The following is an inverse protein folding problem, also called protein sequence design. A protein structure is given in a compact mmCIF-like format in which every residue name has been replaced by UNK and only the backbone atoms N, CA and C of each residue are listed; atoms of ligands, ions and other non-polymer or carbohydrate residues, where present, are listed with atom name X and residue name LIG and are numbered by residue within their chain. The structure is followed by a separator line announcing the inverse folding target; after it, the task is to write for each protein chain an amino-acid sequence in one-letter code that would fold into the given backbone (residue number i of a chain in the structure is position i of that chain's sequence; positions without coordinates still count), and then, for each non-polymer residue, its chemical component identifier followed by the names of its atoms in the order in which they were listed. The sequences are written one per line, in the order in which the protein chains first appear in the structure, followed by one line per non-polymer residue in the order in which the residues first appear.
data_IF_982933772966
#
_entry.id   IF_982933772966
#
_cell.length_a   1.000
_cell.length_b   1.000
_cell.length_c   1.000
_cell.angle_alpha   90.00
_cell.angle_beta   90.00
_cell.angle_gamma   90.00
#
_symmetry.space_group_name_H-M   'P 1'
#
loop_
_entity.id
_entity.type
_entity.pdbx_description
1 polymer ?
#
# COMPACT_ATOMS: atom_id res chain seq x y z
N UNK A 1 10.55 -46.53 -49.45
CA UNK A 1 10.46 -45.02 -49.48
C UNK A 1 11.04 -44.76 -47.95
N UNK A 2 11.83 -44.47 -47.53
CA UNK A 2 12.40 -42.98 -47.14
C UNK A 2 11.50 -42.21 -46.21
N UNK A 3 11.53 -42.21 -45.44
CA UNK A 3 11.85 -40.99 -44.29
C UNK A 3 11.15 -39.83 -44.33
N UNK A 4 11.34 -38.55 -43.03
CA UNK A 4 11.78 -38.92 -42.08
C UNK A 4 10.82 -37.66 -40.90
N UNK A 5 10.09 -37.82 -39.71
CA UNK A 5 10.02 -36.93 -38.48
C UNK A 5 10.22 -37.76 -37.30
N UNK A 6 10.90 -38.73 -36.95
CA UNK A 6 10.89 -39.12 -35.26
C UNK A 6 12.40 -38.55 -34.61
N UNK A 7 12.92 -37.60 -35.19
CA UNK A 7 14.28 -37.79 -34.88
C UNK A 7 14.68 -36.29 -34.16
N UNK A 8 13.43 -35.32 -33.66
CA UNK A 8 14.05 -34.17 -33.26
C UNK A 8 13.18 -33.88 -32.07
N UNK A 9 12.67 -35.27 -31.38
CA UNK A 9 11.91 -34.78 -29.93
C UNK A 9 13.09 -35.84 -28.93
N UNK A 10 14.16 -36.58 -29.43
CA UNK A 10 15.11 -37.29 -28.37
C UNK A 10 16.12 -36.81 -28.13
N UNK A 11 16.54 -35.69 -28.23
CA UNK A 11 17.70 -34.80 -28.30
C UNK A 11 18.25 -33.61 -27.00
N UNK A 12 17.03 -33.01 -26.29
CA UNK A 12 17.20 -32.00 -25.56
C UNK A 12 16.83 -32.31 -23.81
N UNK A 13 17.24 -33.84 -23.48
CA UNK A 13 16.79 -34.37 -22.17
C UNK A 13 17.91 -35.22 -21.81
N UNK A 14 19.02 -35.06 -22.19
CA UNK A 14 20.36 -35.76 -22.20
C UNK A 14 21.47 -34.59 -21.65
N UNK A 15 21.62 -33.47 -20.95
CA UNK A 15 22.78 -32.80 -20.64
C UNK A 15 22.29 -32.15 -18.97
N UNK A 16 22.79 -32.83 -17.86
CA UNK A 16 22.81 -32.80 -16.43
C UNK A 16 23.11 -31.71 -16.03
N UNK A 17 22.40 -30.36 -15.40
CA UNK A 17 22.87 -30.44 -13.84
C UNK A 17 23.91 -29.16 -13.59
N UNK A 18 23.72 -27.97 -12.46
CA UNK A 18 22.92 -28.50 -11.10
C UNK A 18 23.10 -26.84 -10.50
N UNK A 19 21.48 -26.63 -10.04
CA UNK A 19 21.00 -25.92 -8.97
C UNK A 19 20.00 -25.70 -8.50
N UNK A 20 19.28 -26.38 -7.42
CA UNK A 20 18.54 -26.49 -6.22
C UNK A 20 18.16 -25.25 -5.85
N UNK A 21 16.34 -25.30 -5.90
CA UNK A 21 15.44 -24.44 -5.28
C UNK A 21 14.23 -24.62 -6.10
N UNK A 22 13.51 -25.62 -4.62
CA UNK A 22 12.25 -26.29 -4.55
C UNK A 22 10.75 -25.25 -5.19
N UNK A 23 10.52 -24.94 -6.43
CA UNK A 23 8.93 -24.29 -6.22
C UNK A 23 8.28 -25.67 -5.87
N UNK A 24 7.70 -25.05 -4.95
CA UNK A 24 6.40 -25.94 -4.56
C UNK A 24 5.02 -24.88 -5.51
N UNK A 25 4.82 -25.42 -6.29
CA UNK A 25 3.95 -25.29 -7.13
C UNK A 25 3.08 -25.86 -6.28
N UNK A 26 1.85 -25.29 -5.46
CA UNK A 26 0.37 -25.40 -4.98
C UNK A 26 -0.78 -25.70 -6.59
N UNK A 27 -1.32 -26.22 -7.09
CA UNK A 27 -2.17 -25.85 -8.32
C UNK A 27 -3.23 -25.68 -7.16
N UNK A 28 -4.23 -24.68 -7.43
CA UNK A 28 -5.50 -24.44 -7.30
C UNK A 28 -6.56 -25.78 -7.97
N UNK A 29 -6.91 -26.90 -7.06
CA UNK A 29 -7.98 -27.19 -7.29
C UNK A 29 -9.19 -27.15 -6.87
N UNK A 30 -10.24 -26.59 -8.35
CA UNK A 30 -11.87 -26.40 -7.62
C UNK A 30 -12.32 -27.12 -6.44
N UNK A 31 -12.25 -26.91 -5.13
CA UNK A 31 -12.89 -27.91 -4.22
C UNK A 31 -14.34 -27.91 -4.35
N UNK A 32 -14.65 -28.94 -4.50
CA UNK A 32 -15.87 -29.64 -3.81
C UNK A 32 -16.24 -30.02 -2.94
N UNK A 33 -17.22 -29.53 -2.42
CA UNK A 33 -17.81 -29.35 -0.85
C UNK A 33 -18.12 -30.81 -0.18
N UNK A 34 -17.01 -31.35 0.49
CA UNK A 34 -17.19 -32.41 1.18
C UNK A 34 -17.09 -32.10 2.87
N UNK A 35 -18.31 -32.06 3.77
CA UNK A 35 -18.04 -32.00 5.25
C UNK A 35 -18.02 -33.41 5.93
N UNK A 36 -16.86 -33.73 6.77
CA UNK A 36 -16.80 -34.32 7.70
C UNK A 36 -17.71 -34.24 8.62
N UNK A 37 -18.44 -35.35 9.24
CA UNK A 37 -18.81 -35.40 10.72
C UNK A 37 -17.74 -35.34 12.01
N UNK A 38 -17.92 -34.74 12.76
CA UNK A 38 -17.66 -34.84 14.05
C UNK A 38 -18.13 -35.65 15.13
N UNK A 39 -17.06 -36.40 16.21
CA UNK A 39 -17.83 -36.64 17.32
C UNK A 39 -16.94 -36.29 18.74
N UNK A 40 -17.03 -35.50 19.76
CA UNK A 40 -15.68 -35.41 20.33
C UNK A 40 -16.27 -36.55 21.67
N UNK A 41 -15.01 -36.39 21.82
CA UNK A 41 -14.40 -37.49 23.52
C UNK A 41 -14.31 -36.79 24.63
N UNK A 42 -13.90 -37.24 25.73
CA UNK A 42 -14.33 -35.92 26.53
C UNK A 42 -12.54 -36.02 27.58
N UNK A 43 -12.49 -34.83 28.31
CA UNK A 43 -11.27 -34.39 28.88
C UNK A 43 -12.04 -34.86 30.08
N UNK A 44 -10.69 -35.67 31.00
CA UNK A 44 -10.54 -36.17 32.43
C UNK A 44 -9.55 -34.84 32.97
N UNK A 45 -9.90 -34.26 33.69
CA UNK A 45 -9.13 -33.32 34.96
C UNK A 45 -8.45 -34.29 36.10
N UNK A 46 -7.34 -33.41 36.59
CA UNK A 46 -6.38 -34.10 37.68
C UNK A 46 -6.15 -33.09 38.54
N UNK A 47 -6.55 -33.19 39.85
CA UNK A 47 -6.42 -32.03 40.99
C UNK A 47 -4.93 -31.23 41.29
N UNK A 48 -5.00 -30.22 42.20
CA UNK A 48 -3.69 -29.45 42.17
C UNK A 48 -3.30 -30.07 43.84
N UNK A 49 -1.93 -30.05 43.68
CA UNK A 49 -0.93 -30.25 44.69
C UNK A 49 -0.63 -29.10 45.70
N UNK A 50 -1.13 -29.17 47.28
CA UNK A 50 -0.78 -28.43 48.29
C UNK A 50 0.69 -27.97 48.57
N UNK A 51 0.89 -26.06 48.53
CA UNK A 51 2.06 -25.83 49.52
C UNK A 51 2.64 -26.04 50.85
N UNK A 52 4.05 -26.39 51.23
CA UNK A 52 3.87 -25.90 52.58
C UNK A 52 5.13 -24.73 52.78
N UNK A 53 4.88 -24.23 53.71
CA UNK A 53 5.79 -24.15 54.86
C UNK A 53 6.76 -22.63 54.72
N UNK A 54 6.45 -22.02 55.93
CA UNK A 54 7.70 -20.88 55.77
C UNK A 54 8.96 -21.28 56.42
N UNK A 55 10.17 -20.78 55.17
CA UNK A 55 11.35 -20.44 55.93
C UNK A 55 11.87 -19.19 56.14
N UNK A 56 12.39 -19.24 57.44
CA UNK A 56 13.05 -17.73 57.58
C UNK A 56 14.00 -16.61 57.11
N UNK A 57 13.98 -15.73 57.28
CA UNK A 57 15.08 -14.44 57.20
C UNK A 57 16.18 -14.44 55.83
N UNK A 58 15.91 -13.97 54.84
CA UNK A 58 16.94 -13.61 53.64
C UNK A 58 17.05 -12.45 53.72
N UNK A 59 18.31 -11.73 53.77
CA UNK A 59 17.94 -9.98 53.79
C UNK A 59 17.53 -9.70 52.62
N UNK A 60 16.58 -8.86 52.25
CA UNK A 60 16.06 -8.34 51.14
C UNK A 60 17.03 -7.29 50.55
N UNK A 61 17.89 -8.12 49.41
CA UNK A 61 19.31 -6.78 48.40
C UNK A 61 17.68 -6.06 48.51
N UNK A 62 18.25 -4.88 48.02
CA UNK A 62 17.85 -3.88 47.09
C UNK A 62 17.80 -4.33 45.63
N UNK A 63 16.30 -4.25 45.16
CA UNK A 63 16.29 -5.07 43.81
C UNK A 63 17.14 -4.08 42.78
N UNK A 64 18.57 -4.93 42.19
CA UNK A 64 19.02 -4.40 40.72
C UNK A 64 18.30 -3.25 40.00
N UNK A 65 18.40 -2.16 39.88
CA UNK A 65 17.51 -1.29 38.66
C UNK A 65 17.20 -2.18 37.65
N UNK A 66 15.97 -2.05 37.51
CA UNK A 66 15.44 -2.97 36.02
C UNK A 66 16.25 -2.49 34.77
N UNK A 67 16.96 -3.69 34.64
CA UNK A 67 17.76 -3.38 33.22
C UNK A 67 16.39 -2.74 32.17
N UNK A 68 16.43 -1.80 31.34
CA UNK A 68 15.68 -1.16 30.69
C UNK A 68 15.51 -1.92 29.50
N UNK A 69 14.11 -2.26 29.25
CA UNK A 69 13.70 -4.03 28.40
C UNK A 69 13.61 -3.07 27.00
N UNK A 70 14.54 -3.50 26.15
CA UNK A 70 14.72 -2.97 24.37
C UNK A 70 13.35 -2.90 24.22
N UNK A 71 13.25 -1.80 23.31
CA UNK A 71 12.04 -1.76 22.85
C UNK A 71 11.40 -2.22 21.31
N UNK A 72 10.44 -2.87 21.84
CA UNK A 72 9.82 -4.16 21.08
C UNK A 72 9.05 -3.09 19.48
N UNK A 73 8.79 -3.78 18.38
CA UNK A 73 8.05 -3.04 17.29
C UNK A 73 6.77 -2.41 17.42
N UNK A 74 6.19 -2.78 18.49
CA UNK A 74 4.71 -2.41 19.23
C UNK A 74 4.48 -1.07 20.32
N UNK A 75 5.83 -0.76 20.30
CA UNK A 75 6.17 0.26 20.86
C UNK A 75 6.34 1.58 20.18
N UNK A 76 6.51 1.27 18.91
CA UNK A 76 6.18 2.15 17.64
C UNK A 76 4.86 2.24 17.07
N UNK A 77 4.60 1.27 16.80
CA UNK A 77 3.03 1.29 16.01
C UNK A 77 1.93 1.39 16.80
N UNK A 78 1.65 1.26 18.08
CA UNK A 78 0.37 1.33 18.85
C UNK A 78 0.62 2.97 19.04
N UNK A 79 1.38 3.56 19.38
CA UNK A 79 1.52 5.52 18.75
C UNK A 79 1.14 5.85 17.67
N UNK A 80 1.58 5.74 16.93
CA UNK A 80 1.09 5.74 15.39
C UNK A 80 -0.41 5.42 15.46
N UNK A 81 -0.72 4.32 15.61
CA UNK A 81 -2.00 4.17 14.91
C UNK A 81 -2.89 4.76 16.25
N UNK A 82 -2.87 5.00 17.26
CA UNK A 82 -3.58 6.00 18.22
C UNK A 82 -3.73 7.38 17.75
N UNK A 83 -2.18 8.13 16.91
CA UNK A 83 -2.49 9.07 15.89
C UNK A 83 -3.47 9.44 14.74
N UNK A 84 -2.87 8.16 14.16
CA UNK A 84 -4.01 8.38 12.93
C UNK A 84 -5.71 8.24 13.21
N UNK A 85 -5.73 7.24 14.28
CA UNK A 85 -6.84 7.28 14.95
C UNK A 85 -7.76 8.59 15.19
N UNK A 86 -6.98 9.11 16.07
CA UNK A 86 -7.34 10.98 16.79
C UNK A 86 -7.37 11.49 15.50
N UNK A 87 -6.65 11.38 13.83
CA UNK A 87 -6.91 12.68 12.81
C UNK A 87 -8.29 11.59 12.53
N UNK A 88 -8.89 10.70 12.41
CA UNK A 88 -9.84 9.89 11.43
C UNK A 88 -11.47 10.54 12.82
N UNK A 89 -10.79 10.15 13.91
CA UNK A 89 -12.60 10.84 14.47
C UNK A 89 -12.23 12.17 15.49
N UNK A 90 -11.37 13.30 14.38
CA UNK A 90 -11.48 14.22 14.69
C UNK A 90 -10.89 15.00 15.51
N UNK A 91 -10.57 14.40 16.53
CA UNK A 91 -9.52 15.04 17.86
C UNK A 91 -8.44 15.77 17.29
N UNK A 92 -7.68 15.11 16.42
CA UNK A 92 -6.33 15.70 15.87
C UNK A 92 -6.80 16.45 13.98
N UNK A 93 -6.38 17.45 13.94
CA UNK A 93 -6.49 18.12 12.39
C UNK A 93 -6.08 17.02 11.54
N UNK A 94 -7.15 16.75 9.98
CA UNK A 94 -6.44 15.78 9.27
C UNK A 94 -5.28 16.44 8.34
N UNK A 95 -3.84 15.51 8.43
CA UNK A 95 -3.13 16.09 7.45
C UNK A 95 -2.17 14.73 7.04
N UNK A 96 -2.48 14.61 5.37
CA UNK A 96 -1.74 13.40 5.24
C UNK A 96 -0.67 13.78 4.81
N UNK A 97 0.59 14.72 5.05
CA UNK A 97 1.53 14.81 5.09
C UNK A 97 1.93 13.68 6.37
N UNK A 98 1.20 14.03 7.48
CA UNK A 98 1.79 13.75 9.00
C UNK A 98 1.56 12.55 8.83
N UNK A 99 0.37 11.93 8.71
CA UNK A 99 -0.07 10.42 8.41
C UNK A 99 1.21 9.88 7.72
N UNK A 100 1.66 10.43 6.91
CA UNK A 100 2.20 9.82 5.88
C UNK A 100 3.92 9.35 6.67
N UNK A 101 4.53 10.29 7.28
CA UNK A 101 5.00 10.84 8.20
C UNK A 101 5.07 9.73 9.43
N UNK A 102 3.94 9.69 9.63
CA UNK A 102 3.90 8.57 11.09
C UNK A 102 3.68 7.27 11.55
N UNK A 103 3.54 6.65 9.61
CA UNK A 103 3.41 5.71 9.20
C UNK A 103 4.48 4.95 8.79
N UNK A 104 5.34 5.87 7.87
CA UNK A 104 6.82 5.46 7.73
C UNK A 104 7.96 5.25 9.12
N UNK A 105 7.43 6.18 10.12
CA UNK A 105 8.57 6.26 10.68
C UNK A 105 8.67 5.45 11.98
N UNK A 106 7.36 4.89 11.97
CA UNK A 106 7.06 3.40 12.64
C UNK A 106 8.02 2.36 12.48
N UNK A 107 7.91 1.83 10.88
CA UNK A 107 9.05 1.03 10.51
C UNK A 107 10.17 1.73 10.49
N UNK A 108 10.47 2.51 11.15
CA UNK A 108 12.31 2.97 11.12
C UNK A 108 12.32 3.33 12.87
N UNK A 109 11.65 2.38 13.75
CA UNK A 109 11.73 2.64 14.91
C UNK A 109 11.51 4.25 15.47
N UNK A 110 10.94 5.08 14.91
CA UNK A 110 10.84 6.35 14.87
C UNK A 110 12.03 6.91 14.95
N UNK A 111 13.06 6.60 14.14
CA UNK A 111 14.45 7.16 13.91
C UNK A 111 14.59 8.42 12.72
N UNK A 112 13.23 9.11 12.15
CA UNK A 112 12.69 9.75 10.83
C UNK A 112 12.99 10.78 11.84
N UNK A 113 13.36 11.88 11.27
CA UNK A 113 13.21 13.65 11.75
C UNK A 113 11.58 13.84 11.27
N UNK A 114 10.61 14.51 11.95
CA UNK A 114 9.78 14.96 11.58
C UNK A 114 9.84 16.54 11.04
N UNK A 115 11.08 16.99 12.43
CA UNK A 115 11.36 18.46 11.17
C UNK A 115 12.30 18.07 9.89
N UNK A 116 13.21 17.44 9.40
CA UNK A 116 13.95 17.67 8.30
C UNK A 116 13.14 16.72 7.50
N UNK A 117 12.19 16.06 7.52
CA UNK A 117 10.99 15.53 6.41
C UNK A 117 9.98 16.58 6.09
N UNK A 118 9.47 17.73 6.97
CA UNK A 118 8.59 18.64 6.79
C UNK A 118 9.68 19.68 5.96
N UNK A 119 10.88 20.34 6.22
CA UNK A 119 11.98 21.07 6.07
C UNK A 119 12.07 20.84 4.44
N UNK A 120 12.51 19.35 3.98
CA UNK A 120 12.51 18.87 2.96
C UNK A 120 11.02 19.27 1.96
N UNK A 121 10.36 18.66 2.45
CA UNK A 121 8.62 18.65 1.63
C UNK A 121 8.68 20.29 1.18
N UNK A 122 8.65 21.38 2.19
CA UNK A 122 8.80 22.61 1.83
C UNK A 122 9.43 23.35 0.95
N UNK A 123 10.84 22.37 1.22
CA UNK A 123 11.70 22.88 0.06
C UNK A 123 11.51 22.75 -1.46
N UNK A 124 10.65 21.83 -1.54
CA UNK A 124 10.54 21.04 -3.11
C UNK A 124 8.86 22.16 -3.44
N UNK A 125 8.25 22.28 -1.94
CA UNK A 125 7.40 22.89 -2.15
C UNK A 125 7.30 24.70 -2.80
N UNK A 126 8.58 25.13 -2.50
CA UNK A 126 9.31 26.32 -2.66
C UNK A 126 9.47 26.16 -4.20
N UNK A 127 10.15 25.17 -4.60
CA UNK A 127 10.46 24.58 -6.17
C UNK A 127 9.30 24.85 -6.85
N UNK A 128 8.21 24.34 -6.40
CA UNK A 128 6.95 24.27 -7.28
C UNK A 128 6.43 25.68 -7.67
N UNK A 129 6.15 26.56 -6.47
CA UNK A 129 6.45 28.08 -6.05
C UNK A 129 7.09 28.39 -7.71
N UNK A 130 8.34 28.47 -7.45
CA UNK A 130 9.15 28.95 -8.29
C UNK A 130 9.28 28.89 -9.71
N UNK A 131 9.25 27.36 -10.02
CA UNK A 131 8.53 26.60 -11.58
C UNK A 131 6.72 27.19 -11.40
N UNK A 132 6.35 27.46 -11.18
CA UNK A 132 4.56 28.18 -11.03
C UNK A 132 4.92 29.62 -11.61
N UNK A 133 5.80 30.25 -11.22
CA UNK A 133 5.77 31.62 -11.18
C UNK A 133 6.63 31.76 -12.44
N UNK A 134 7.41 31.06 -12.82
CA UNK A 134 8.80 31.04 -14.24
C UNK A 134 7.97 30.53 -15.39
N UNK A 135 7.03 29.90 -15.03
CA UNK A 135 5.94 29.28 -16.30
C UNK A 135 4.77 30.01 -16.37
N UNK A 136 4.28 31.03 -15.46
CA UNK A 136 3.00 30.85 -16.01
C UNK A 136 2.13 31.92 -16.93
N UNK A 137 3.18 32.73 -17.72
CA UNK A 137 2.90 33.15 -18.43
C UNK A 137 3.42 32.46 -19.69
N UNK A 138 3.69 31.14 -19.82
CA UNK A 138 3.96 30.14 -20.92
C UNK A 138 2.37 29.13 -20.97
N UNK A 139 1.76 29.00 -20.01
CA UNK A 139 0.57 28.37 -19.39
C UNK A 139 -0.20 28.51 -20.72
N UNK A 140 -0.42 27.95 -21.64
CA UNK A 140 -1.99 27.46 -23.00
C UNK A 140 -3.08 27.48 -21.84
N UNK A 141 -3.63 28.04 -20.80
CA UNK A 141 -4.73 27.72 -20.05
C UNK A 141 -5.56 29.07 -19.73
N UNK A 142 -7.05 29.27 -20.37
CA UNK A 142 -7.75 30.61 -20.67
C UNK A 142 -8.84 30.46 -19.86
N UNK A 143 -9.19 29.54 -18.89
CA UNK A 143 -10.31 29.49 -17.69
C UNK A 143 -9.73 29.89 -16.04
N UNK A 144 -10.76 30.92 -15.68
CA UNK A 144 -10.86 31.27 -14.74
C UNK A 144 -10.18 30.50 -13.29
N UNK A 145 -10.52 29.12 -13.35
CA UNK A 145 -9.25 27.95 -12.72
C UNK A 145 -8.18 27.84 -12.59
N UNK A 146 -7.33 28.76 -13.66
CA UNK A 146 -5.72 28.98 -14.14
C UNK A 146 -4.66 28.79 -13.23
N UNK A 147 -5.17 29.20 -11.71
CA UNK A 147 -4.47 29.47 -10.61
C UNK A 147 -4.09 27.63 -10.34
N UNK A 148 -5.06 27.01 -9.85
CA UNK A 148 -5.54 25.56 -9.82
C UNK A 148 -4.69 25.04 -10.48
N UNK A 149 -4.84 25.01 -11.92
CA UNK A 149 -4.10 24.20 -13.21
C UNK A 149 -2.57 24.60 -13.19
N UNK A 150 -2.10 26.16 -12.98
CA UNK A 150 -0.88 26.70 -13.01
C UNK A 150 -0.27 25.49 -11.82
N UNK A 151 -0.92 25.65 -10.69
CA UNK A 151 -0.57 24.85 -9.49
C UNK A 151 0.09 23.14 -9.43
N UNK A 152 -0.62 22.40 -10.41
CA UNK A 152 -0.67 21.09 -10.25
C UNK A 152 0.46 20.81 -11.92
N UNK A 153 0.21 22.21 -12.76
CA UNK A 153 1.45 21.83 -13.68
C UNK A 153 3.20 22.22 -13.46
N UNK A 154 2.69 22.81 -12.42
CA UNK A 154 4.10 23.21 -12.02
C UNK A 154 4.91 21.65 -11.11
N UNK A 155 3.99 21.20 -10.16
CA UNK A 155 4.21 20.07 -9.21
C UNK A 155 4.89 19.02 -10.02
N UNK A 156 3.39 18.61 -11.42
CA UNK A 156 3.68 17.91 -12.32
C UNK A 156 5.01 18.17 -13.07
N UNK A 157 5.86 19.13 -13.41
CA UNK A 157 6.97 19.35 -13.43
C UNK A 157 7.77 19.26 -12.63
N UNK A 158 7.76 19.61 -12.09
CA UNK A 158 8.85 19.28 -10.99
C UNK A 158 8.90 17.97 -10.57
N UNK A 159 8.39 17.45 -10.54
CA UNK A 159 8.39 15.41 -10.21
C UNK A 159 9.02 14.88 -12.01
N UNK A 160 8.51 15.63 -12.68
CA UNK A 160 8.79 14.75 -13.97
C UNK A 160 10.07 15.15 -14.96
N UNK A 161 10.15 16.26 -15.04
CA UNK A 161 11.64 17.06 -15.45
C UNK A 161 12.77 17.41 -14.81
N UNK A 162 13.77 17.24 -15.10
CA UNK A 162 14.95 18.08 -14.90
C UNK A 162 15.15 19.09 -14.42
N UNK A 163 15.24 20.45 -13.29
CA UNK A 163 15.04 21.59 -12.94
C UNK A 163 16.36 22.43 -12.94
N UNK A 164 17.04 22.69 -13.92
CA UNK A 164 17.71 23.84 -14.12
C UNK A 164 18.23 25.09 -12.50
N UNK A 165 18.58 25.22 -11.59
CA UNK A 165 18.61 26.24 -10.65
C UNK A 165 19.55 27.59 -11.62
N UNK A 166 19.48 28.75 -11.31
CA UNK A 166 19.84 29.94 -11.71
C UNK A 166 21.39 29.33 -10.69
N UNK A 167 22.03 28.93 -10.00
CA UNK A 167 22.56 28.73 -9.13
C UNK A 167 24.38 27.94 -9.82
N UNK A 168 23.19 27.15 -11.04
CA UNK A 168 24.26 26.49 -12.03
C UNK A 168 23.34 24.95 -12.21
N UNK A 169 23.20 24.43 -10.56
CA UNK A 169 22.73 23.15 -10.30
C UNK A 169 21.55 22.50 -10.82
N UNK A 170 21.39 21.57 -11.64
CA UNK A 170 20.58 20.78 -11.75
C UNK A 170 19.92 19.91 -11.10
N UNK A 171 18.33 19.88 -10.56
CA UNK A 171 17.96 19.25 -9.69
C UNK A 171 17.02 18.01 -10.49
N UNK A 172 17.78 16.74 -10.26
CA UNK A 172 16.77 15.24 -11.08
C UNK A 172 15.60 15.33 -10.51
N UNK A 173 15.07 14.85 -11.44
CA UNK A 173 13.76 14.75 -11.32
C UNK A 173 13.16 13.13 -10.36
N UNK A 174 12.53 13.44 -10.21
CA UNK A 174 11.70 11.93 -9.71
C UNK A 174 11.32 10.54 -10.85
N UNK A 175 11.73 9.20 -10.28
CA UNK A 175 11.66 8.47 -11.52
C UNK A 175 10.96 6.72 -10.44
N UNK A 176 10.15 6.86 -11.45
CA UNK A 176 9.83 4.90 -11.06
C UNK A 176 10.69 4.05 -10.79
N UNK A 177 10.74 3.32 -9.82
CA UNK A 177 11.59 2.30 -9.56
C UNK A 177 10.83 1.51 -9.73
N UNK A 178 11.12 -0.21 -10.25
CA UNK A 178 10.96 -1.12 -11.01
C UNK A 178 11.30 -2.34 -10.39
N UNK A 179 12.38 -2.06 -9.73
CA UNK A 179 12.95 -2.89 -8.42
C UNK A 179 12.35 -3.19 -7.71
N UNK A 180 11.60 -3.89 -7.09
CA UNK A 180 11.06 -4.33 -5.81
C UNK A 180 9.95 -3.19 -5.71
N UNK A 181 9.14 -3.23 -6.92
CA UNK A 181 8.56 -1.73 -6.90
C UNK A 181 7.27 -2.29 -6.08
N UNK A 182 6.28 -3.18 -5.64
CA UNK A 182 5.49 -4.32 -4.98
C UNK A 182 6.20 -4.10 -3.52
N UNK A 183 7.42 -3.88 -3.30
CA UNK A 183 8.04 -3.80 -1.98
C UNK A 183 8.01 -4.97 -1.02
N UNK A 184 8.18 -6.04 -1.78
CA UNK A 184 7.95 -7.67 -1.55
C UNK A 184 9.48 -7.89 -0.47
N UNK A 185 10.52 -7.17 -1.12
CA UNK A 185 11.96 -7.75 -0.13
C UNK A 185 12.11 -6.66 0.90
N UNK A 186 11.78 -5.01 0.21
CA UNK A 186 11.81 -3.86 1.36
C UNK A 186 10.74 -3.55 1.09
N UNK A 187 10.05 -3.37 2.46
CA UNK A 187 9.02 -2.55 2.32
C UNK A 187 9.19 -0.84 2.77
N UNK A 188 10.22 -0.65 2.49
CA UNK A 188 10.03 1.02 2.60
C UNK A 188 10.72 1.13 1.01
N UNK A 189 10.28 0.10 0.02
CA UNK A 189 10.19 1.04 -1.19
C UNK A 189 8.98 1.26 -1.53
N UNK A 190 7.99 1.27 -0.84
CA UNK A 190 6.49 1.97 -0.71
C UNK A 190 6.68 3.89 -0.33
N UNK A 191 7.53 4.11 0.56
CA UNK A 191 7.41 4.92 1.32
C UNK A 191 8.35 6.29 0.64
N UNK A 192 7.66 7.75 1.15
CA UNK A 192 7.77 8.61 0.60
C UNK A 192 9.07 9.15 1.35
N UNK A 193 9.20 8.87 2.30
CA UNK A 193 10.78 9.09 2.78
C UNK A 193 11.68 8.67 1.98
N UNK A 194 12.04 7.48 1.34
CA UNK A 194 12.42 6.75 1.00
C UNK A 194 12.65 7.69 -0.96
N UNK A 195 11.68 8.07 -1.32
CA UNK A 195 10.89 8.69 -2.79
C UNK A 195 12.17 9.93 -2.42
N UNK A 196 11.86 10.81 -1.62
CA UNK A 196 12.36 11.77 -1.21
C UNK A 196 14.18 12.13 -1.30
N UNK A 197 14.59 10.99 -0.83
CA UNK A 197 16.15 11.04 -0.38
C UNK A 197 16.49 10.30 -1.72
N UNK A 198 16.23 9.69 -2.09
CA UNK A 198 16.37 8.88 -3.86
C UNK A 198 15.87 9.39 -5.42
N UNK A 199 14.92 9.74 -4.70
CA UNK A 199 14.48 10.49 -6.39
C UNK A 199 14.19 9.12 -6.95
N UNK A 200 13.52 7.98 -6.01
CA UNK A 200 13.65 6.78 -7.10
C UNK A 200 12.24 6.17 -6.41
N UNK A 201 10.88 6.03 -6.45
CA UNK A 201 10.11 5.22 -5.52
C UNK A 201 8.77 4.46 -7.03
N UNK A 202 7.27 4.68 -6.38
CA UNK A 202 6.85 3.39 -7.52
C UNK A 202 5.17 4.05 -7.19
N UNK A 203 4.48 3.00 -7.93
CA UNK A 203 2.92 3.81 -7.91
C UNK A 203 2.26 4.24 -6.38
N UNK A 204 3.35 3.66 -5.27
CA UNK A 204 2.77 4.28 -4.13
C UNK A 204 2.87 5.37 -3.89
N UNK A 205 4.41 5.93 -3.97
CA UNK A 205 5.10 6.66 -2.84
C UNK A 205 5.15 7.74 -3.70
N UNK A 206 5.03 7.74 -5.52
CA UNK A 206 4.93 9.30 -6.12
C UNK A 206 3.55 9.91 -6.53
N UNK A 207 2.52 9.46 -6.32
CA UNK A 207 1.36 9.84 -6.30
C UNK A 207 1.14 10.26 -4.82
N UNK A 208 1.71 10.02 -3.53
CA UNK A 208 1.46 10.23 -1.94
C UNK A 208 2.05 11.91 -2.36
N UNK A 209 3.60 11.56 -2.30
CA UNK A 209 4.57 13.08 -2.45
C UNK A 209 3.94 14.20 -3.35
N UNK A 210 3.43 13.85 -4.62
CA UNK A 210 2.26 14.83 -5.13
C UNK A 210 1.73 15.20 -4.55
N UNK A 211 0.16 14.22 -4.16
CA UNK A 211 -0.71 14.81 -3.20
C UNK A 211 -0.39 15.84 -2.26
N UNK A 212 1.10 15.63 -0.99
CA UNK A 212 1.34 16.18 -0.08
C UNK A 212 1.79 17.26 -0.61
N UNK A 213 2.67 17.66 -2.04
CA UNK A 213 3.26 18.83 -2.70
C UNK A 213 1.79 19.55 -2.89
N UNK A 214 0.78 19.20 -3.32
CA UNK A 214 -0.60 19.34 -3.67
C UNK A 214 -0.81 20.32 -2.49
N UNK A 215 -1.14 19.74 -1.78
CA UNK A 215 -2.02 20.28 -0.33
C UNK A 215 -1.04 21.20 -0.02
N UNK A 216 0.78 21.15 0.17
CA UNK A 216 1.43 22.33 0.46
C UNK A 216 1.41 24.07 -0.55
N UNK A 217 1.00 23.66 -1.87
CA UNK A 217 0.40 24.21 -3.06
C UNK A 217 -0.65 25.24 -3.20
N UNK A 218 -1.45 24.54 -2.49
CA UNK A 218 -3.35 25.00 -2.07
C UNK A 218 -3.57 24.06 -3.74
N UNK A 219 -3.36 23.00 -4.35
CA UNK A 219 -3.67 23.21 -5.62
C UNK A 219 -4.60 21.63 -5.34
N UNK A 220 -6.03 21.84 -5.72
CA UNK A 220 -6.78 20.80 -5.83
C UNK A 220 -6.49 19.17 -6.29
N UNK A 221 -6.26 18.45 -5.87
CA UNK A 221 -5.66 17.44 -6.47
C UNK A 221 -6.30 16.24 -5.57
N UNK A 222 -6.74 14.54 -5.82
CA UNK A 222 -7.58 13.46 -5.25
C UNK A 222 -6.69 12.59 -5.40
N UNK A 223 -6.17 11.75 -4.44
CA UNK A 223 -5.88 10.18 -5.00
C UNK A 223 -6.65 9.28 -5.65
N UNK A 224 -6.22 8.68 -6.49
CA UNK A 224 -7.44 7.21 -7.01
C UNK A 224 -7.00 5.93 -6.71
N UNK A 225 -7.57 4.84 -7.12
CA UNK A 225 -7.24 3.49 -6.68
C UNK A 225 -7.51 3.11 -7.92
N UNK A 226 -6.95 1.92 -8.64
CA UNK A 226 -7.06 0.75 -9.36
C UNK A 226 -6.16 -0.25 -8.81
N UNK A 227 -6.79 -1.26 -9.27
CA UNK A 227 -6.19 -2.52 -9.16
C UNK A 227 -4.60 -2.42 -9.18
N UNK A 228 -4.14 -2.91 -7.91
CA UNK A 228 -2.78 -2.73 -7.64
C UNK A 228 -1.85 -1.74 -7.83
N UNK A 229 -2.52 -0.47 -7.92
CA UNK A 229 -2.19 0.80 -8.26
C UNK A 229 -2.90 2.36 -7.68
N UNK A 230 -2.02 3.28 -7.47
CA UNK A 230 -2.62 4.36 -6.90
C UNK A 230 -2.03 5.82 -8.21
N UNK A 231 -3.21 6.43 -8.56
CA UNK A 231 -2.75 7.60 -9.65
C UNK A 231 -3.88 8.40 -8.68
N UNK A 232 -4.01 9.69 -9.48
CA UNK A 232 -3.97 11.22 -9.04
C UNK A 232 -5.26 11.58 -9.91
N UNK A 233 -6.30 12.23 -9.42
CA UNK A 233 -7.28 12.92 -10.26
C UNK A 233 -7.37 14.34 -9.93
N UNK A 234 -7.32 14.99 -11.15
CA UNK A 234 -7.93 16.64 -10.80
C UNK A 234 -9.20 16.94 -11.53
N UNK A 235 -9.68 17.78 -11.36
CA UNK A 235 -10.46 18.65 -12.57
C UNK A 235 -10.35 20.15 -12.75
N UNK A 236 -10.32 20.79 -14.03
CA UNK A 236 -10.36 22.15 -14.55
C UNK A 236 -12.08 21.90 -15.28
N UNK A 237 -11.80 23.15 -15.55
CA UNK A 237 -12.90 23.95 -16.18
C UNK A 237 -13.12 23.84 -18.08
N UNK A 238 -12.37 23.44 -18.90
CA UNK A 238 -12.07 23.43 -19.96
C UNK A 238 -12.56 21.47 -20.27
N UNK A 239 -11.66 20.83 -19.34
CA UNK A 239 -11.78 19.58 -19.84
C UNK A 239 -12.16 18.81 -18.70
N UNK A 240 -12.84 18.96 -17.46
CA UNK A 240 -13.42 18.68 -16.72
C UNK A 240 -12.58 17.88 -15.68
N UNK A 241 -12.76 16.16 -15.81
CA UNK A 241 -12.22 15.40 -14.67
C UNK A 241 -11.21 15.34 -15.30
N UNK A 242 -9.55 14.52 -15.18
CA UNK A 242 -8.92 14.28 -16.10
C UNK A 242 -7.19 13.59 -14.96
N UNK A 243 -6.90 12.59 -15.43
CA UNK A 243 -6.01 11.89 -14.45
C UNK A 243 -4.72 12.42 -14.55
N UNK A 244 -3.50 11.76 -13.67
CA UNK A 244 -2.31 12.40 -13.91
C UNK A 244 -1.65 10.99 -13.43
N UNK A 245 -0.96 10.22 -14.25
CA UNK A 245 0.11 9.03 -14.11
C UNK A 245 1.49 9.69 -13.76
N UNK A 246 2.01 9.16 -12.64
CA UNK A 246 3.52 9.51 -12.09
C UNK A 246 4.40 7.97 -12.76
N UNK A 247 3.70 7.23 -13.08
CA UNK A 247 4.76 5.93 -13.14
C UNK A 247 5.62 6.17 -14.95
N UNK A 248 4.15 7.31 -15.84
CA UNK A 248 4.40 6.99 -17.46
C UNK A 248 4.77 8.82 -17.57
N UNK A 249 4.51 9.36 -16.69
CA UNK A 249 4.06 11.16 -16.93
C UNK A 249 3.42 11.10 -17.67
N UNK A 250 1.64 10.69 -18.14
CA UNK A 250 1.23 10.65 -18.87
C UNK A 250 -0.27 11.16 -18.02
N UNK A 251 -1.10 11.94 -19.24
CA UNK A 251 -2.71 12.02 -18.73
C UNK A 251 -3.68 11.28 -19.15
N UNK A 252 -3.70 9.60 -18.64
CA UNK A 252 -4.55 8.85 -19.07
C UNK A 252 -6.13 9.18 -19.18
N UNK A 253 -6.62 8.60 -20.20
CA UNK A 253 -8.01 8.99 -20.11
C UNK A 253 -9.12 8.31 -19.37
N UNK A 254 -9.66 8.05 -19.01
CA UNK A 254 -10.58 6.99 -17.81
C UNK A 254 -11.03 5.78 -18.46
N UNK A 255 -11.22 5.47 -20.24
CA UNK A 255 -11.43 4.71 -20.82
C UNK A 255 -10.52 4.05 -20.80
N UNK A 256 -8.71 4.42 -21.16
CA UNK A 256 -7.88 3.71 -21.16
C UNK A 256 -7.77 2.99 -19.98
N UNK A 257 -7.83 3.57 -18.50
CA UNK A 257 -7.52 3.16 -17.34
C UNK A 257 -8.56 2.22 -16.98
N UNK A 258 -9.98 2.05 -17.84
CA UNK A 258 -10.32 1.00 -17.41
C UNK A 258 -10.56 -0.28 -18.84
N UNK A 259 -10.06 0.12 -19.71
CA UNK A 259 -9.68 -0.84 -21.09
C UNK A 259 -8.46 -1.67 -20.09
N UNK A 260 -7.42 -0.95 -19.59
CA UNK A 260 -5.88 -1.71 -19.63
C UNK A 260 -6.04 -1.72 -17.94
N UNK A 261 -6.47 -1.58 -17.08
CA UNK A 261 -6.13 -1.54 -15.67
C UNK A 261 -7.18 -2.81 -14.69
N UNK A 262 -7.48 -3.77 -15.58
CA UNK A 262 -8.44 -4.63 -15.00
C UNK A 262 -9.76 -4.13 -14.23
N UNK A 263 -9.97 -3.26 -14.35
CA UNK A 263 -12.03 -2.18 -13.61
C UNK A 263 -12.63 -2.54 -14.60
N UNK A 264 -13.77 -3.14 -13.64
CA UNK A 264 -14.88 -4.06 -14.69
C UNK A 264 -15.94 -2.56 -14.39
N UNK A 265 -17.06 -2.33 -14.74
CA UNK A 265 -18.45 -1.64 -14.61
C UNK A 265 -18.87 -1.70 -12.66
N UNK A 266 -18.71 -3.24 -12.12
CA UNK A 266 -18.70 -3.65 -11.02
C UNK A 266 -18.16 -2.70 -9.94
N UNK A 267 -16.80 -2.63 -10.10
CA UNK A 267 -15.91 -2.20 -9.47
C UNK A 267 -15.80 -0.75 -9.23
N UNK A 268 -15.72 -0.09 -10.67
CA UNK A 268 -17.15 1.37 -10.43
C UNK A 268 -17.89 1.86 -9.62
N UNK A 269 -19.02 1.09 -9.69
CA UNK A 269 -19.96 1.08 -9.31
C UNK A 269 -19.93 0.54 -7.36
N UNK A 270 -19.09 -0.22 -7.30
CA UNK A 270 -19.11 -0.44 -5.59
C UNK A 270 -18.36 0.73 -4.96
N UNK A 271 -17.58 1.52 -5.58
CA UNK A 271 -16.68 2.44 -5.12
C UNK A 271 -14.75 2.07 -5.35
N UNK A 272 -14.72 1.04 -4.83
CA UNK A 272 -13.29 0.35 -5.05
C UNK A 272 -12.78 0.47 -5.96
N UNK A 273 -12.26 1.69 -7.19
CA UNK A 273 -11.32 1.82 -7.94
C UNK A 273 -12.39 3.36 -8.55
N UNK A 274 -11.34 3.66 -8.88
CA UNK A 274 -11.82 5.28 -10.22
C UNK A 274 -12.37 6.28 -9.52
N UNK A 275 -13.19 6.37 -8.33
CA UNK A 275 -13.23 7.32 -7.57
C UNK A 275 -12.04 8.31 -6.41
N UNK A 276 -12.43 9.73 -6.27
CA UNK A 276 -11.99 10.85 -5.67
C UNK A 276 -11.65 10.29 -4.07
N UNK A 277 -10.10 10.04 -3.69
CA UNK A 277 -10.44 9.76 -2.05
C UNK A 277 -10.63 10.98 -1.33
N UNK A 278 -11.15 11.08 -0.20
CA UNK A 278 -11.53 12.36 0.43
C UNK A 278 -9.94 12.37 1.56
N UNK A 279 -10.06 13.68 2.44
CA UNK A 279 -8.62 13.65 3.12
C UNK A 279 -9.08 12.44 3.99
N UNK A 280 -9.96 11.84 4.85
CA UNK A 280 -10.13 10.47 5.63
C UNK A 280 -9.62 9.70 5.29
N UNK A 281 -10.21 9.35 4.08
CA UNK A 281 -9.92 8.22 3.54
C UNK A 281 -8.24 8.08 2.96
N UNK A 282 -7.39 9.33 2.54
CA UNK A 282 -6.29 9.20 2.55
C UNK A 282 -5.44 8.65 4.16
N UNK A 283 -5.83 9.09 5.26
CA UNK A 283 -5.52 8.71 6.29
C UNK A 283 -5.96 7.39 6.62
N UNK A 284 -6.88 6.71 6.02
CA UNK A 284 -6.83 5.29 5.96
C UNK A 284 -5.76 4.49 5.51
N UNK A 285 -5.33 4.95 4.01
CA UNK A 285 -4.48 4.59 3.30
C UNK A 285 -3.26 4.33 4.52
N UNK A 286 -3.13 5.26 4.72
CA UNK A 286 -1.67 5.27 5.72
C UNK A 286 -1.99 4.28 6.85
N UNK A 287 -3.25 4.38 7.26
CA UNK A 287 -3.61 3.06 8.57
C UNK A 287 -3.33 1.89 7.73
N UNK A 288 -3.60 1.41 6.60
CA UNK A 288 -3.31 0.17 6.58
C UNK A 288 -1.86 -0.03 5.88
N UNK A 289 -1.24 0.59 5.48
CA UNK A 289 -0.37 0.86 5.06
C UNK A 289 0.80 0.75 6.45
N UNK A 290 0.29 0.69 7.77
CA UNK A 290 0.89 0.82 9.31
C UNK A 290 0.57 -0.72 9.22
N UNK A 291 -0.36 -1.64 9.41
CA UNK A 291 -1.09 -2.79 9.32
C UNK A 291 0.23 -3.46 8.89
N UNK A 292 0.55 -3.51 7.01
CA UNK A 292 1.27 -4.02 6.28
C UNK A 292 2.84 -3.79 7.09
N UNK A 293 3.10 -2.81 7.21
CA UNK A 293 4.38 -2.32 7.57
C UNK A 293 4.88 -3.34 8.81
N UNK A 294 3.87 -3.53 9.83
CA UNK A 294 4.18 -4.50 11.04
C UNK A 294 4.44 -5.27 10.70
N UNK A 295 3.21 -6.02 9.90
CA UNK A 295 3.43 -7.39 9.19
C UNK A 295 4.65 -7.76 9.06
N UNK A 296 5.28 -7.01 8.04
CA UNK A 296 6.52 -7.46 7.10
C UNK A 296 7.58 -7.01 8.24
N UNK A 297 7.66 -6.44 9.47
CA UNK A 297 8.17 -6.27 10.59
C UNK A 297 8.54 -7.57 11.80
N UNK A 298 7.26 -8.26 11.83
CA UNK A 298 7.09 -8.88 13.12
C UNK A 298 6.52 -10.21 12.59
N UNK A 299 6.34 -10.58 11.45
CA UNK A 299 5.52 -11.64 10.85
C UNK A 299 3.97 -12.04 11.13
N UNK A 300 3.19 -12.44 10.23
CA UNK A 300 1.83 -12.09 9.93
C UNK A 300 1.32 -12.88 11.38
N UNK A 301 2.08 -14.32 12.45
CA UNK A 301 1.04 -14.68 13.40
C UNK A 301 1.49 -13.13 13.97
N UNK A 302 2.42 -12.86 14.66
CA UNK A 302 2.63 -11.86 15.51
C UNK A 302 1.77 -10.87 15.53
N UNK A 303 1.44 -10.62 14.24
CA UNK A 303 1.00 -9.20 13.79
C UNK A 303 -0.85 -8.94 13.68
N UNK A 304 -0.82 -10.59 13.72
CA UNK A 304 -2.54 -10.68 13.47
C UNK A 304 -3.68 -9.59 14.32
N UNK A 305 -3.12 -9.30 15.23
CA UNK A 305 -4.09 -8.69 16.22
C UNK A 305 -3.96 -7.21 16.17
N UNK A 306 -2.73 -6.46 15.37
CA UNK A 306 -2.69 -5.31 15.77
C UNK A 306 -3.31 -4.96 13.83
N UNK A 307 -3.42 -6.08 13.11
CA UNK A 307 -3.85 -5.81 12.14
C UNK A 307 -5.00 -5.85 12.10
N UNK A 308 -6.11 -6.55 12.45
CA UNK A 308 -7.13 -6.61 12.57
C UNK A 308 -7.74 -5.63 13.62
N UNK A 309 -7.07 -5.05 14.41
CA UNK A 309 -7.58 -3.59 14.66
C UNK A 309 -7.31 -2.57 13.36
N UNK A 310 -6.19 -2.42 13.13
CA UNK A 310 -6.26 -1.80 11.78
C UNK A 310 -7.19 -1.47 10.62
N UNK A 311 -7.23 -2.63 10.29
CA UNK A 311 -8.46 -3.14 9.48
C UNK A 311 -9.86 -2.45 9.38
N UNK A 312 -10.23 -2.86 11.02
CA UNK A 312 -11.31 -2.80 11.44
C UNK A 312 -11.57 -1.54 11.78
N UNK A 313 -10.66 -0.35 11.67
CA UNK A 313 -11.06 0.96 12.02
C UNK A 313 -10.44 1.15 10.34
N UNK A 314 -10.18 1.22 9.74
CA UNK A 314 -9.75 1.47 8.40
C UNK A 314 -11.39 0.97 7.14
N UNK A 315 -12.11 0.16 8.04
CA UNK A 315 -13.65 -0.32 7.12
C UNK A 315 -14.50 0.68 7.89
N UNK A 316 -14.38 1.06 9.38
CA UNK A 316 -15.62 1.77 9.92
C UNK A 316 -15.25 3.62 9.12
N UNK A 317 -13.95 3.91 8.38
CA UNK A 317 -14.02 5.21 7.65
C UNK A 317 -13.83 4.78 6.00
N UNK A 318 -13.72 3.89 5.51
CA UNK A 318 -13.49 3.86 3.85
C UNK A 318 -14.17 2.25 4.01
N UNK A 319 -15.08 2.10 4.06
CA UNK A 319 -16.08 0.74 4.13
C UNK A 319 -15.70 -0.29 2.76
N UNK A 320 -15.69 0.75 1.60
CA UNK A 320 -15.67 -0.05 0.54
C UNK A 320 -13.68 -0.17 -0.26
N UNK A 321 -12.86 0.27 0.93
CA UNK A 321 -11.07 0.19 0.63
C UNK A 321 -10.77 -1.40 0.78
N UNK A 322 -10.63 -1.82 -0.63
CA UNK A 322 -10.86 -2.96 -1.24
C UNK A 322 -9.39 -3.95 -0.37
N UNK A 323 -7.72 -2.76 -0.10
CA UNK A 323 -7.08 -3.56 0.15
C UNK A 323 -7.06 -3.73 1.91
N UNK A 324 -8.03 -2.85 2.89
CA UNK A 324 -8.41 -2.84 3.63
C UNK A 324 -8.97 -4.69 3.71
N UNK A 325 -10.43 -5.00 3.32
CA UNK A 325 -11.22 -6.09 3.31
C UNK A 325 -10.14 -7.32 2.70
N UNK A 326 -9.45 -7.17 1.80
CA UNK A 326 -8.49 -8.44 1.43
C UNK A 326 -7.35 -8.71 2.60
N UNK A 327 -6.88 -7.53 3.22
CA UNK A 327 -5.84 -7.75 4.32
C UNK A 327 -7.00 -8.41 5.60
N UNK A 328 -7.90 -7.98 6.07
CA UNK A 328 -8.78 -8.61 6.74
C UNK A 328 -9.14 -10.23 6.38
N UNK A 329 -10.03 -10.44 5.15
CA UNK A 329 -9.63 -11.68 5.21
C UNK A 329 -8.62 -12.77 4.91
N UNK A 330 -7.33 -12.11 4.90
CA UNK A 330 -6.78 -12.79 4.79
C UNK A 330 -5.74 -13.36 6.05
N UNK A 331 -5.83 -12.01 7.09
CA UNK A 331 -5.57 -12.23 8.16
C UNK A 331 -6.97 -13.00 8.82
N UNK A 332 -7.96 -13.75 8.47
CA UNK A 332 -8.83 -14.23 8.94
C UNK A 332 -8.47 -15.74 8.83
N UNK A 333 -7.98 -15.64 7.57
CA UNK A 333 -8.23 -17.26 6.42
C UNK A 333 -6.77 -17.79 7.09
N UNK A 334 -5.79 -16.98 7.56
CA UNK A 334 -4.27 -17.37 8.62
C UNK A 334 -4.82 -17.91 9.74
N UNK A 335 -5.95 -17.14 10.31
CA UNK A 335 -6.42 -17.70 11.46
C UNK A 335 -7.23 -18.73 12.22
N UNK A 336 -8.17 -19.21 10.96
CA UNK A 336 -8.64 -20.48 10.87
C UNK A 336 -7.98 -21.66 10.93
N UNK A 337 -6.81 -21.19 9.68
CA UNK A 337 -5.57 -22.42 9.32
C UNK A 337 -5.26 -22.79 10.14
N UNK A 338 -4.73 -21.77 11.62
CA UNK A 338 -4.41 -21.95 12.65
C UNK A 338 -4.84 -22.57 13.71
N UNK A 339 -6.35 -22.50 13.83
CA UNK A 339 -7.19 -23.03 14.69
C UNK A 339 -8.00 -24.38 14.14
N UNK A 340 -7.72 -24.54 12.86
CA UNK A 340 -9.10 -25.78 12.66
C UNK A 340 -10.12 -26.84 13.22
N UNK A 341 -9.09 -27.43 14.80
CA UNK A 341 -9.38 -28.00 15.66
C UNK A 341 -9.91 -27.63 17.25
N UNK A 342 -10.13 -26.28 16.81
CA UNK A 342 -10.55 -25.72 17.90
C UNK A 342 -12.29 -25.43 17.74
N UNK A 343 -13.13 -24.95 18.82
CA UNK A 343 -14.47 -24.72 19.08
C UNK A 343 -14.58 -23.23 17.93
N UNK A 344 -13.35 -22.53 18.38
CA UNK A 344 -13.65 -21.20 17.71
C UNK A 344 -13.35 -21.05 16.37
N UNK A 345 -12.64 -22.22 15.90
CA UNK A 345 -12.64 -22.07 14.23
C UNK A 345 -13.45 -21.68 13.89
N UNK A 346 -15.10 -22.22 13.59
CA UNK A 346 -16.55 -21.98 13.37
C UNK A 346 -16.85 -20.84 12.74
N UNK A 347 -16.45 -19.91 14.48
CA UNK A 347 -16.54 -18.72 14.27
C UNK A 347 -15.79 -17.61 13.32
N UNK A 348 -14.43 -18.18 13.93
CA UNK A 348 -13.12 -17.54 12.43
C UNK A 348 -13.98 -17.35 10.74
N UNK A 349 -14.39 -19.33 10.73
CA UNK A 349 -14.71 -19.29 9.14
C UNK A 349 -15.60 -18.99 8.91
N UNK A 350 -17.03 -18.50 9.92
CA UNK A 350 -17.89 -17.37 9.35
C UNK A 350 -17.72 -16.35 8.50
N UNK A 351 -16.81 -15.52 9.55
CA UNK A 351 -16.64 -14.55 9.81
C UNK A 351 -15.33 -14.15 8.59
N UNK A 352 -14.66 -15.08 8.03
CA UNK A 352 -13.33 -15.25 6.81
C UNK A 352 -14.39 -15.68 5.52
N UNK A 353 -15.54 -16.15 5.70
CA UNK A 353 -16.32 -16.31 4.56
C UNK A 353 -17.66 -15.20 4.08
N UNK A 354 -17.89 -14.43 5.70
CA UNK A 354 -18.47 -13.20 5.07
C UNK A 354 -17.52 -12.01 4.66
N UNK A 355 -16.30 -12.23 5.11
CA UNK A 355 -15.43 -10.66 4.56
C UNK A 355 -14.99 -11.19 2.84
N UNK A 356 -15.14 -12.26 2.46
CA UNK A 356 -14.76 -13.02 0.94
C UNK A 356 -16.12 -12.41 0.11
N UNK A 357 -17.43 -13.24 1.05
CA UNK A 357 -18.41 -12.57 -0.03
C UNK A 357 -18.60 -11.35 -0.41
N UNK A 358 -18.33 -10.14 1.01
CA UNK A 358 -18.12 -9.08 0.47
C UNK A 358 -17.24 -8.26 -0.57
N UNK A 359 -16.25 -8.92 -0.58
CA UNK A 359 -15.47 -8.41 -1.53
C UNK A 359 -15.29 -8.79 -3.30
N UNK A 360 -16.61 -10.30 -2.84
CA UNK A 360 -16.69 -10.51 -4.00
C UNK A 360 -18.28 -10.10 -4.63
N UNK A 361 -19.01 -8.95 -3.64
CA UNK A 361 -20.02 -8.59 -4.25
C UNK A 361 -19.55 -7.07 -4.66
N UNK A 362 -18.41 -6.84 -4.13
CA UNK A 362 -17.47 -5.13 -5.22
C UNK A 362 -17.42 -5.93 -6.29
N UNK A 363 -17.22 -6.80 -7.34
CA UNK A 363 -16.95 -7.11 -8.16
C UNK A 363 -15.57 -7.13 -8.24
N UNK A 364 -15.12 -7.44 -7.61
CA UNK A 364 -13.41 -7.13 -7.36
C UNK A 364 -13.02 -8.61 -7.84
N UNK A 365 -11.76 -8.43 -8.77
CA UNK A 365 -10.97 -9.96 -9.02
C UNK A 365 -9.49 -9.44 -9.27
N UNK A 366 -8.90 -10.39 -8.73
CA UNK A 366 -7.11 -10.07 -8.07
C UNK A 366 -6.69 -10.36 -9.61
N UNK A 367 -6.25 -9.46 -10.24
CA UNK A 367 -5.15 -8.94 -11.45
C UNK A 367 -3.67 -10.22 -11.40
N UNK A 368 -3.92 -11.14 -12.38
CA UNK A 368 -3.05 -11.81 -12.19
C UNK A 368 -1.41 -10.88 -12.15
N UNK A 369 -0.46 -11.78 -11.80
CA UNK A 369 0.68 -10.64 -11.88
C UNK A 369 1.55 -10.21 -13.00
N UNK A 370 1.45 -11.07 -14.14
CA UNK A 370 2.13 -10.93 -15.13
C UNK A 370 1.47 -9.96 -16.21
N UNK A 371 0.04 -9.80 -15.40
CA UNK A 371 -1.16 -9.16 -16.58
C UNK A 371 -0.84 -7.42 -15.92
N UNK A 372 -0.58 -7.18 -14.81
CA UNK A 372 0.09 -6.39 -13.83
C UNK A 372 1.47 -5.66 -14.48
N UNK A 373 2.27 -6.66 -14.50
CA UNK A 373 3.29 -6.34 -15.02
C UNK A 373 3.67 -5.95 -16.27
N UNK A 374 2.84 -6.91 -17.67
CA UNK A 374 2.62 -6.34 -18.77
C UNK A 374 1.58 -4.97 -19.01
N UNK A 375 0.78 -4.84 -18.08
CA UNK A 375 0.02 -3.33 -17.68
C UNK A 375 1.28 -2.09 -17.52
N UNK A 376 1.93 -2.60 -16.54
CA UNK A 376 2.75 -1.28 -16.37
C UNK A 376 3.76 -0.72 -17.21
N UNK A 377 4.33 -2.08 -18.23
CA UNK A 377 5.25 -1.91 -19.02
C UNK A 377 4.37 -1.07 -20.50
N UNK A 378 3.19 -1.14 -20.62
CA UNK A 378 2.30 -0.80 -21.96
C UNK A 378 2.43 0.96 -21.48
N UNK A 379 2.28 1.04 -20.16
CA UNK A 379 2.33 2.56 -19.54
C UNK A 379 2.89 3.45 -19.71
N UNK A 380 4.24 2.64 -19.71
CA UNK A 380 5.89 3.01 -20.42
C UNK A 380 5.94 3.14 -21.66
N UNK A 381 5.61 2.09 -22.60
CA UNK A 381 5.72 2.24 -23.97
C UNK A 381 4.96 2.69 -24.66
N UNK A 382 3.47 2.83 -24.70
CA UNK A 382 2.68 2.99 -25.52
C UNK A 382 1.90 4.77 -25.40
N UNK A 383 2.67 5.26 -24.36
CA UNK A 383 2.12 7.03 -24.12
C UNK A 383 1.68 7.59 -25.13
N UNK A 384 1.79 7.46 -26.40
CA UNK A 384 1.54 7.76 -27.53
C UNK A 384 -0.35 7.40 -27.94
N UNK A 385 -0.26 6.48 -27.69
CA UNK A 385 -2.06 6.03 -28.05
C UNK A 385 -3.00 6.80 -27.09
N UNK A 386 -2.43 6.83 -26.05
CA UNK A 386 -3.81 6.86 -24.88
C UNK A 386 -3.93 8.16 -24.17
N UNK A 387 -3.04 9.48 -24.99
CA UNK A 387 -3.59 10.74 -24.54
C UNK A 387 -4.86 10.84 -25.24
N UNK A 388 -5.74 12.35 -24.75
CA UNK A 388 -6.55 12.50 -25.17
C UNK A 388 -5.71 13.48 -26.59
N UNK A 389 -5.95 13.35 -27.93
CA UNK A 389 -5.11 14.22 -28.62
C UNK A 389 -5.78 15.59 -28.92
N UNK A 390 -5.10 16.44 -29.07
CA UNK A 390 -5.21 17.91 -29.06
C UNK A 390 -6.38 18.63 -29.72
#
# INVERSE_FOLDING_TARGET
MKHPYLLLWCLALLMLGVGCSRRVLVPIEPLALRVPAYHPSPVTSRPAVSLPGQLAGVPIRPAAPAVPVAPTAADFYEPAYQELAKMLDDRYPLSFKRAVFITENAYFDNKLSYAAFNERIAGFAKMCRIIKATNDQYLIYDRDDKENVSRNAAIFKFMKDSTRLISGRTLTPFRYDFEDFDGDTDWSKMFVSKLMATHKGNCHSLPFLYKILADEMGAQTWISLAPNHIYLKQQNRKNGWYNTELTSYTFPIDAWLTASGYISRETIISGIYMDTLTAKQNVVLCLVDLAKGYERKVGPVAAEPFVSKCTDLALQYFPHYINAQLLQAETLRRKFERQTSKPEAQQVYAAMEAAYTRIFETGYREMPPQMYADWLQSVKTEKQKYQKKP
#
